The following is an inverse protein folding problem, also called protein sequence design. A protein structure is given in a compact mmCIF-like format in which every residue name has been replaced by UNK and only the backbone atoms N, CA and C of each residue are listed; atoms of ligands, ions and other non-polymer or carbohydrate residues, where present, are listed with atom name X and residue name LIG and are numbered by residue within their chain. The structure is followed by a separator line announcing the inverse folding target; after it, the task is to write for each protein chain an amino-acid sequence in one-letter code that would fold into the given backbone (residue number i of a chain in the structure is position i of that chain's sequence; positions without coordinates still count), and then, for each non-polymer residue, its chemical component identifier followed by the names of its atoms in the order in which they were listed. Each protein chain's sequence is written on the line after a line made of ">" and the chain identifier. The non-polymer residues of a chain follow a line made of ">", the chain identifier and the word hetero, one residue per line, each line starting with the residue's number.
data_IF_046451899598
#
_entry.id   IF_046451899598
#
_cell.length_a   1.000
_cell.length_b   1.000
_cell.length_c   1.000
_cell.angle_alpha   90.00
_cell.angle_beta   90.00
_cell.angle_gamma   90.00
#
_symmetry.space_group_name_H-M   'P 1'
#
loop_
_entity.id
_entity.type
_entity.pdbx_description
1 polymer ?
#
# COMPACT_ATOMS: atom_id res chain seq x y z
N UNK A 1 5.76 22.17 3.81
CA UNK A 1 5.86 21.17 2.61
C UNK A 1 6.30 19.91 2.60
N UNK A 2 7.34 19.60 3.03
CA UNK A 2 8.22 18.18 3.01
C UNK A 2 7.50 17.99 4.56
N UNK A 3 6.77 18.22 5.29
CA UNK A 3 6.26 17.27 6.45
C UNK A 3 4.65 16.55 5.56
N UNK A 4 3.85 17.22 4.92
CA UNK A 4 3.05 16.43 4.45
C UNK A 4 3.21 15.27 3.14
N UNK A 5 4.80 15.96 2.59
CA UNK A 5 4.80 14.79 1.44
C UNK A 5 5.76 13.70 3.02
N UNK A 6 6.34 13.65 3.30
CA UNK A 6 6.62 12.54 4.42
C UNK A 6 5.13 11.68 5.20
N UNK A 7 4.07 12.46 5.47
CA UNK A 7 3.09 11.77 5.78
C UNK A 7 2.29 11.23 4.72
N UNK A 8 2.14 11.12 3.42
CA UNK A 8 1.67 10.91 1.98
C UNK A 8 2.60 9.29 2.04
N UNK A 9 4.04 9.81 2.01
CA UNK A 9 5.01 8.50 1.73
C UNK A 9 4.31 7.22 2.75
N UNK A 10 4.27 8.13 4.41
CA UNK A 10 4.05 7.04 5.21
C UNK A 10 2.44 6.51 5.44
N UNK A 11 1.98 6.89 4.98
CA UNK A 11 0.27 6.68 4.43
C UNK A 11 0.50 5.42 3.60
N UNK A 12 1.24 5.94 2.35
CA UNK A 12 1.11 4.92 1.36
C UNK A 12 1.84 3.80 1.84
N UNK A 13 2.45 3.37 2.34
CA UNK A 13 3.37 2.21 3.03
C UNK A 13 2.89 1.79 4.22
N UNK A 14 2.26 2.19 4.73
CA UNK A 14 1.19 1.70 5.39
C UNK A 14 -0.03 0.76 4.83
N UNK A 15 -0.17 1.43 3.79
CA UNK A 15 -1.55 0.82 3.20
C UNK A 15 -0.83 -0.40 2.07
N UNK A 16 0.30 -0.26 1.54
CA UNK A 16 1.02 -1.16 1.40
C UNK A 16 1.31 -2.67 2.32
N UNK A 17 1.35 -1.97 3.43
CA UNK A 17 1.93 -3.30 4.32
C UNK A 17 0.88 -3.80 4.73
N UNK A 18 -0.46 -3.29 4.55
CA UNK A 18 -1.83 -4.14 5.11
C UNK A 18 -2.17 -5.03 4.16
N UNK A 19 -1.86 -4.36 2.71
CA UNK A 19 -2.17 -5.17 1.64
C UNK A 19 -1.45 -6.63 1.31
N UNK A 20 -0.15 -6.60 2.08
CA UNK A 20 0.80 -7.52 1.94
C UNK A 20 -0.16 -8.49 2.96
N UNK A 21 -0.26 -7.83 4.37
CA UNK A 21 -0.39 -9.37 5.52
C UNK A 21 -1.91 -10.10 4.84
N UNK A 22 -2.74 -9.44 4.53
CA UNK A 22 -4.21 -9.59 4.34
C UNK A 22 -4.28 -11.04 3.66
N UNK A 23 -3.70 -11.30 2.51
CA UNK A 23 -3.34 -12.97 2.15
C UNK A 23 -3.09 -13.78 2.99
N UNK A 24 -2.15 -13.75 3.79
CA UNK A 24 -1.90 -14.77 5.13
C UNK A 24 -2.75 -14.96 6.06
N UNK A 25 -3.74 -13.95 6.14
CA UNK A 25 -4.93 -14.04 7.25
C UNK A 25 -5.93 -14.52 6.15
N UNK A 26 -5.93 -14.74 4.89
CA UNK A 26 -7.14 -15.79 4.26
C UNK A 26 -6.83 -16.90 4.08
N UNK A 27 -5.25 -17.37 4.21
CA UNK A 27 -4.72 -18.34 4.07
C UNK A 27 -5.14 -19.03 5.15
N UNK A 28 -5.21 -18.70 6.43
CA UNK A 28 -5.93 -18.81 8.07
C UNK A 28 -7.50 -19.26 7.66
N UNK A 29 -7.89 -18.63 7.03
CA UNK A 29 -9.30 -18.62 7.11
C UNK A 29 -10.02 -19.80 6.15
N UNK A 30 -9.30 -19.79 4.93
CA UNK A 30 -9.35 -20.72 4.19
C UNK A 30 -9.07 -22.44 4.90
N UNK A 31 -8.19 -22.33 5.13
CA UNK A 31 -7.64 -23.60 6.16
C UNK A 31 -8.75 -23.87 7.39
N UNK A 32 -9.19 -22.87 8.04
CA UNK A 32 -10.49 -23.26 9.36
C UNK A 32 -11.45 -23.51 8.98
N UNK A 33 -11.76 -23.04 8.09
CA UNK A 33 -13.67 -22.70 7.21
C UNK A 33 -14.02 -23.84 6.27
N UNK A 34 -12.74 -24.10 5.16
CA UNK A 34 -13.36 -25.26 4.48
C UNK A 34 -13.93 -24.39 3.02
N UNK A 35 -14.48 -25.55 2.14
CA UNK A 35 -14.91 -25.16 0.81
C UNK A 35 -16.07 -23.91 1.04
N UNK A 36 -16.92 -23.32 2.39
CA UNK A 36 -17.70 -22.29 2.00
C UNK A 36 -17.13 -21.00 2.79
N UNK A 37 -15.77 -20.87 2.51
CA UNK A 37 -14.91 -19.56 3.13
C UNK A 37 -13.98 -19.58 1.48
N UNK A 38 -14.09 -20.21 0.22
CA UNK A 38 -13.35 -19.81 -0.82
C UNK A 38 -13.71 -18.63 -1.48
N UNK A 39 -15.03 -18.30 -1.21
CA UNK A 39 -15.53 -17.32 -2.03
C UNK A 39 -15.48 -15.67 -1.24
N UNK A 40 -14.82 -16.30 0.25
CA UNK A 40 -14.79 -14.81 0.89
C UNK A 40 -13.58 -14.57 0.68
N UNK A 41 -12.79 -15.88 0.43
CA UNK A 41 -10.93 -15.38 0.80
C UNK A 41 -10.61 -15.32 -0.90
N UNK A 42 -11.01 -15.13 -2.13
CA UNK A 42 -10.84 -14.61 -2.93
C UNK A 42 -11.12 -13.30 -3.06
N UNK A 43 -12.35 -13.21 -2.26
CA UNK A 43 -12.68 -11.60 -2.09
C UNK A 43 -11.50 -10.42 -1.25
N UNK A 44 -11.07 -11.57 -0.59
CA UNK A 44 -10.35 -10.77 0.44
C UNK A 44 -9.03 -10.43 -0.12
N UNK A 45 -8.29 -11.73 -1.65
CA UNK A 45 -7.13 -11.81 -1.81
C UNK A 45 -7.21 -10.27 -2.78
N UNK A 46 -8.52 -10.25 -3.37
CA UNK A 46 -8.86 -9.15 -4.71
C UNK A 46 -8.52 -8.10 -3.73
N UNK A 47 -9.10 -7.96 -2.87
CA UNK A 47 -9.07 -6.25 -1.56
C UNK A 47 -7.43 -5.85 -1.24
N UNK A 48 -7.01 -7.85 -0.75
CA UNK A 48 -5.42 -7.45 -0.85
C UNK A 48 -4.40 -6.56 -1.81
N UNK A 49 -5.01 -7.42 -2.78
CA UNK A 49 -4.53 -6.62 -4.16
C UNK A 49 -4.29 -5.36 -4.81
N UNK A 50 -6.16 -4.65 -4.36
CA UNK A 50 -6.18 -3.35 -4.79
C UNK A 50 -5.69 -2.76 -3.84
N UNK A 51 -5.92 -3.24 -2.25
CA UNK A 51 -5.06 -2.40 -1.09
C UNK A 51 -3.01 -2.08 -1.64
N UNK A 52 -2.03 -3.10 -1.62
CA UNK A 52 -1.24 -3.20 -2.07
C UNK A 52 -0.60 -2.16 -3.47
N UNK A 53 -1.80 -2.29 -4.54
CA UNK A 53 -1.47 -1.35 -5.74
C UNK A 53 -1.74 -0.03 -5.52
N UNK A 54 -2.41 0.31 -4.47
CA UNK A 54 -2.76 1.63 -4.17
C UNK A 54 -1.77 2.07 -3.43
N UNK A 55 -1.06 1.61 -2.08
CA UNK A 55 0.21 1.72 -1.51
C UNK A 55 1.63 2.03 -2.26
N UNK A 56 1.61 1.37 -3.24
CA UNK A 56 2.58 1.22 -4.05
C UNK A 56 2.47 2.75 -4.74
N UNK A 57 1.17 3.25 -5.59
CA UNK A 57 1.18 4.43 -6.34
C UNK A 57 0.76 5.51 -5.35
N UNK A 58 0.55 5.42 -4.09
CA UNK A 58 0.91 6.18 -3.12
C UNK A 58 2.14 7.20 -2.65
N UNK A 59 3.30 5.89 -2.45
CA UNK A 59 4.52 5.69 -1.88
C UNK A 59 5.41 6.11 -3.10
N UNK A 60 5.16 5.77 -4.57
CA UNK A 60 6.02 6.32 -5.55
C UNK A 60 5.59 7.92 -5.91
N UNK A 61 4.23 8.41 -5.66
CA UNK A 61 3.83 9.24 -6.14
C UNK A 61 4.38 10.83 -4.69
N UNK A 62 5.00 9.90 -3.61
CA UNK A 62 4.88 10.94 -2.82
C UNK A 62 6.69 11.09 -2.61
N UNK A 63 7.14 9.56 -3.13
CA UNK A 63 8.79 9.94 -3.97
C UNK A 63 9.30 11.05 -4.88
N UNK A 64 8.10 10.64 -5.74
CA UNK A 64 8.18 11.94 -6.97
C UNK A 64 8.70 13.17 -6.63
N UNK A 65 7.34 13.44 -5.78
CA UNK A 65 6.69 14.61 -5.06
C UNK A 65 8.52 15.34 -4.60
N UNK A 66 8.91 14.57 -3.58
CA UNK A 66 10.27 14.90 -2.40
C UNK A 66 11.11 14.67 -3.44
N UNK A 67 11.54 14.20 -4.68
CA UNK A 67 12.63 14.41 -5.75
C UNK A 67 12.39 16.01 -6.09
N UNK A 68 11.38 15.86 -6.59
CA UNK A 68 11.37 17.18 -7.43
C UNK A 68 11.62 18.57 -6.53
N UNK A 69 11.05 18.24 -5.34
CA UNK A 69 11.35 19.62 -3.96
C UNK A 69 12.72 19.66 -3.89
N UNK A 70 14.01 18.60 -3.95
CA UNK A 70 15.07 19.08 -3.41
C UNK A 70 15.94 19.30 -4.74
N UNK A 71 15.12 18.95 -6.15
CA UNK A 71 15.80 19.46 -7.44
C UNK A 71 15.31 21.08 -7.89
N UNK A 72 14.42 21.62 -6.88
CA UNK A 72 13.95 22.87 -7.18
C UNK A 72 14.72 23.40 -6.31
N UNK A 73 15.01 22.73 -5.04
CA UNK A 73 16.00 23.66 -4.00
C UNK A 73 17.32 23.99 -4.28
N UNK A 74 17.61 22.84 -5.27
CA UNK A 74 19.47 23.00 -6.04
C UNK A 74 19.50 23.91 -7.11
N UNK A 75 18.18 24.10 -7.35
CA UNK A 75 18.29 25.06 -9.16
C UNK A 75 18.15 26.64 -8.47
N UNK A 76 17.99 26.56 -7.60
CA UNK A 76 17.71 28.31 -6.40
C UNK A 76 18.96 28.42 -5.30
N UNK A 77 19.82 27.79 -5.57
CA UNK A 77 21.33 28.09 -4.47
C UNK A 77 22.65 28.44 -5.42
#
# INVERSE_FOLDING_TARGET
>A
MLRNLNRLIIIGLSIFVAGLIIPFIDIFIIKSFGKSAVNIGIALIALSLILFLLGVILTLIGFRKRINYYKNLQNKG
#
